data_IF_136599910329
#
_entry.id   IF_136599910329
#
_cell.length_a   1.000
_cell.length_b   1.000
_cell.length_c   1.000
_cell.angle_alpha   90.00
_cell.angle_beta   90.00
_cell.angle_gamma   90.00
#
_symmetry.space_group_name_H-M   'P 1'
#
loop_
_entity.id
_entity.type
_entity.pdbx_description
1 polymer ?
#
# COMPACT_ATOMS: atom_id res chain seq x y z
N UNK A 1 15.09 -15.30 -3.52
CA UNK A 1 13.59 -15.25 -3.44
C UNK A 1 13.30 -13.86 -3.71
N UNK A 2 13.31 -13.21 -4.73
CA UNK A 2 13.24 -11.41 -5.00
C UNK A 2 11.89 -11.12 -4.07
N UNK A 3 11.76 -10.75 -3.25
CA UNK A 3 10.74 -9.59 -2.64
C UNK A 3 11.29 -7.96 -3.34
N UNK A 4 11.31 -8.28 -4.84
CA UNK A 4 11.48 -7.26 -5.46
C UNK A 4 10.10 -6.35 -4.92
N UNK A 5 10.27 -5.38 -4.09
CA UNK A 5 9.30 -4.43 -3.83
C UNK A 5 8.20 -4.34 -5.40
N UNK A 6 7.24 -4.34 -5.24
CA UNK A 6 6.52 -4.64 -6.39
C UNK A 6 5.91 -3.39 -6.56
N UNK A 7 6.00 -2.43 -7.45
CA UNK A 7 5.55 -1.26 -8.08
C UNK A 7 4.43 -1.35 -7.93
N UNK A 8 3.25 -0.34 -7.44
CA UNK A 8 1.64 -0.94 -7.54
C UNK A 8 1.31 1.05 -7.46
N UNK A 9 -0.25 0.83 -8.38
CA UNK A 9 -0.59 2.45 -8.53
C UNK A 9 -1.87 2.21 -8.02
N UNK A 10 -2.70 3.23 -7.53
CA UNK A 10 -4.14 3.03 -7.70
C UNK A 10 -4.74 4.27 -7.85
N UNK A 11 -6.54 4.20 -7.61
CA UNK A 11 -6.59 5.74 -8.22
C UNK A 11 -7.11 6.58 -6.96
N UNK A 12 -6.79 8.03 -7.51
CA UNK A 12 -7.06 9.10 -6.67
C UNK A 12 -7.71 10.39 -7.44
N UNK A 13 -8.99 10.57 -7.34
CA UNK A 13 -9.46 11.67 -8.11
C UNK A 13 -9.62 10.81 -9.30
N UNK A 14 -8.56 11.65 -9.97
CA UNK A 14 -8.04 12.08 -11.74
C UNK A 14 -6.93 11.35 -11.65
N UNK A 15 -6.37 11.36 -10.39
CA UNK A 15 -4.67 11.14 -10.85
C UNK A 15 -4.59 9.27 -10.84
N UNK A 16 -3.60 8.64 -10.83
CA UNK A 16 -2.90 7.43 -10.17
C UNK A 16 -1.43 7.42 -9.94
N UNK A 17 -1.83 7.72 -8.50
CA UNK A 17 -0.52 7.37 -7.62
C UNK A 17 -0.06 6.26 -7.52
N UNK A 18 1.30 6.05 -7.44
CA UNK A 18 2.46 4.71 -7.10
C UNK A 18 3.27 5.00 -6.20
N UNK A 19 3.40 3.66 -5.60
CA UNK A 19 5.23 3.77 -4.84
C UNK A 19 5.30 2.12 -5.17
N UNK A 20 5.83 1.74 -3.62
CA UNK A 20 6.39 0.30 -3.75
C UNK A 20 5.64 -0.79 -2.08
N UNK A 21 5.37 -1.64 -2.26
CA UNK A 21 5.38 -2.66 -1.16
C UNK A 21 5.77 -2.81 -0.07
N UNK A 22 6.12 -2.47 0.89
CA UNK A 22 6.96 -2.69 1.93
C UNK A 22 6.46 -3.92 3.08
N UNK A 23 5.04 -3.34 3.45
CA UNK A 23 4.51 -4.92 4.20
C UNK A 23 3.05 -5.18 3.66
N UNK A 24 2.65 -6.40 3.56
CA UNK A 24 1.44 -7.16 3.41
C UNK A 24 1.28 -8.01 4.78
N UNK A 25 0.02 -7.90 5.11
CA UNK A 25 -0.41 -8.33 6.21
C UNK A 25 -2.29 -8.85 5.89
N UNK A 26 -1.69 -9.98 5.77
CA UNK A 26 -3.91 -10.30 5.90
C UNK A 26 -4.38 -11.00 7.21
N UNK A 27 -3.90 -10.23 7.98
CA UNK A 27 -4.87 -10.69 9.57
C UNK A 27 -4.39 -9.43 10.63
N UNK A 28 -5.70 -9.06 10.80
CA UNK A 28 -5.03 -7.99 12.22
C UNK A 28 -5.05 -6.02 11.47
N UNK A 29 -4.64 -5.57 12.02
CA UNK A 29 -3.74 -4.23 11.12
C UNK A 29 -2.80 -3.90 10.73
N UNK A 30 -2.53 -2.83 9.37
CA UNK A 30 -1.71 -2.38 9.56
C UNK A 30 -2.03 -0.57 9.66
N UNK A 31 -1.11 -0.26 10.91
CA UNK A 31 -1.10 1.09 11.41
C UNK A 31 -0.08 2.17 10.95
N UNK A 32 0.23 3.11 10.14
CA UNK A 32 1.87 3.51 10.06
C UNK A 32 0.89 5.36 10.33
N UNK A 33 2.17 6.13 10.69
CA UNK A 33 2.21 7.48 10.78
C UNK A 33 2.40 8.23 9.91
N UNK A 34 1.46 8.88 9.40
CA UNK A 34 2.14 10.04 8.47
C UNK A 34 2.71 10.63 8.65
N UNK A 35 3.67 11.39 7.62
CA UNK A 35 4.98 12.51 8.05
C UNK A 35 4.26 13.57 8.48
N UNK A 36 3.11 13.84 8.57
CA UNK A 36 1.94 14.81 9.08
C UNK A 36 1.81 14.81 10.37
N UNK A 37 1.78 14.07 11.06
CA UNK A 37 1.78 13.34 12.56
C UNK A 37 -0.44 13.09 12.24
N UNK A 38 -0.47 12.22 11.53
CA UNK A 38 -1.96 11.84 10.74
C UNK A 38 -1.41 9.98 10.90
N UNK A 39 -2.29 8.91 11.46
CA UNK A 39 -2.55 8.02 11.98
C UNK A 39 -3.07 7.27 10.52
N UNK A 40 -2.72 6.46 9.48
CA UNK A 40 -3.40 6.09 8.19
C UNK A 40 -3.47 4.86 8.67
N UNK A 41 -4.77 3.90 9.29
CA UNK A 41 -4.44 2.86 9.61
C UNK A 41 -6.05 1.83 8.66
N UNK A 42 -5.61 0.46 8.22
CA UNK A 42 -6.55 -0.46 7.78
C UNK A 42 -6.22 -1.85 8.26
N UNK A 43 -7.83 -2.67 8.63
CA UNK A 43 -7.35 -4.07 8.68
C UNK A 43 -7.63 -4.58 7.58
N UNK A 44 -6.54 -5.98 7.43
CA UNK A 44 -6.16 -6.60 6.92
C UNK A 44 -7.30 -7.68 6.81
N UNK A 45 -7.62 -8.16 5.72
CA UNK A 45 -8.12 -9.71 5.48
C UNK A 45 -7.76 -10.25 4.45
N UNK A 46 -7.72 -11.97 4.56
CA UNK A 46 -7.09 -12.59 3.70
C UNK A 46 -7.26 -12.99 2.19
N UNK A 47 -8.68 -12.63 2.13
CA UNK A 47 -9.05 -11.89 0.78
C UNK A 47 -8.81 -10.27 0.12
N UNK A 48 -8.20 -9.44 0.99
CA UNK A 48 -8.29 -8.31 0.50
C UNK A 48 -7.07 -8.09 1.63
N UNK A 49 -6.14 -8.11 1.65
CA UNK A 49 -5.25 -8.18 2.63
C UNK A 49 -4.55 -6.42 2.68
N UNK A 50 -3.87 -5.77 3.48
CA UNK A 50 -3.32 -4.65 4.07
C UNK A 50 -2.14 -4.61 3.45
N UNK A 51 -2.18 -3.45 2.96
CA UNK A 51 -0.45 -3.04 2.24
C UNK A 51 -0.02 -2.07 2.80
N UNK A 52 0.82 -1.96 3.15
CA UNK A 52 1.92 -0.49 3.57
C UNK A 52 2.36 -0.40 2.39
N UNK A 53 2.14 0.89 1.95
CA UNK A 53 3.01 1.57 0.32
C UNK A 53 3.92 2.08 0.89
N UNK A 54 5.34 2.32 0.74
CA UNK A 54 6.22 3.08 0.82
C UNK A 54 6.41 4.05 -0.73
N UNK A 55 6.64 5.50 -0.23
CA UNK A 55 6.49 6.59 -1.10
C UNK A 55 7.25 7.55 -1.11
N UNK A 56 7.82 8.28 -1.60
CA UNK A 56 8.28 9.79 -1.70
C UNK A 56 7.18 10.82 -1.11
N UNK A 57 7.70 11.21 0.01
CA UNK A 57 6.57 12.21 0.71
C UNK A 57 5.68 11.57 1.74
N UNK A 58 4.66 10.82 1.52
CA UNK A 58 4.67 9.96 2.90
C UNK A 58 3.88 8.61 2.33
N UNK A 59 4.22 7.67 3.04
CA UNK A 59 3.51 6.47 3.08
C UNK A 59 1.87 6.50 3.09
N UNK A 60 1.32 5.30 2.52
CA UNK A 60 -0.05 5.10 2.36
C UNK A 60 0.28 3.54 3.23
N UNK A 61 -1.28 3.40 3.66
CA UNK A 61 -1.71 1.80 3.91
C UNK A 61 -2.91 2.05 3.16
N UNK A 62 -3.19 0.50 2.31
CA UNK A 62 -4.28 0.03 1.02
C UNK A 62 -4.72 -1.13 1.46
N UNK A 63 -5.82 -1.37 0.63
CA UNK A 63 -6.38 -2.63 0.54
C UNK A 63 -5.83 -3.19 -0.82
N UNK A 64 -5.44 -4.68 -1.03
CA UNK A 64 -4.69 -5.15 -2.52
C UNK A 64 -5.96 -5.10 -3.38
N UNK A 65 -7.45 -4.79 -3.00
CA UNK A 65 -8.24 -4.78 -4.08
C UNK A 65 -8.19 -3.23 -4.80
N UNK A 66 -7.69 -2.49 -3.97
CA UNK A 66 -7.28 -0.84 -4.38
C UNK A 66 -6.42 -0.62 -5.10
N UNK A 67 -5.61 -1.82 -5.44
CA UNK A 67 -4.13 -1.75 -6.20
C UNK A 67 -3.57 -2.33 -7.24
N UNK A 68 -3.15 -1.62 -8.06
CA UNK A 68 -2.68 -2.32 -9.78
C UNK A 68 -1.13 -2.57 -9.81
N UNK A 69 -0.93 -4.12 -9.18
CA UNK A 69 0.34 -4.56 -9.52
C UNK A 69 0.95 -3.94 -10.80
N UNK A 70 2.25 -3.04 -10.91
CA UNK A 70 2.52 -2.62 -12.16
C UNK A 70 3.70 -3.96 -12.74
N UNK A 71 3.38 -4.76 -13.22
CA UNK A 71 4.65 -5.43 -13.81
C UNK A 71 5.39 -4.74 -14.67
N UNK A 72 6.53 -4.53 -14.27
CA UNK A 72 7.65 -3.99 -15.07
C UNK A 72 7.93 -5.30 -16.57
N UNK A 73 7.53 -4.95 -17.41
CA UNK A 73 7.69 -5.97 -18.88
C UNK A 73 9.29 -5.72 -19.11
#
# INVERSE_FOLDING_TARGET
>A
MYADVLPVSWSWGSGQPGGKVAEVKEHGEIAIESHRGNTIKKNADPENPAVHIERSGNDVVKRASELQVDKKA
#
